data_IF_394691345939
#
_entry.id   IF_394691345939
#
_cell.length_a   1.000
_cell.length_b   1.000
_cell.length_c   1.000
_cell.angle_alpha   90.00
_cell.angle_beta   90.00
_cell.angle_gamma   90.00
#
_symmetry.space_group_name_H-M   'P 1'
#
loop_
_entity.id
_entity.type
_entity.pdbx_description
1 polymer ?
#
# COMPACT_ATOMS: atom_id res chain seq x y z
N UNK A 1 -18.97 -22.99 -14.51
CA UNK A 1 -17.61 -23.15 -14.08
C UNK A 1 -16.46 -22.04 -14.65
N UNK A 2 -16.56 -20.75 -13.69
CA UNK A 2 -15.61 -20.07 -13.95
C UNK A 2 -14.38 -20.25 -13.89
N UNK A 3 -13.54 -20.32 -15.06
CA UNK A 3 -11.98 -20.46 -14.77
C UNK A 3 -11.41 -18.98 -13.95
N UNK A 4 -11.11 -18.95 -13.24
CA UNK A 4 -10.48 -17.85 -12.30
C UNK A 4 -8.93 -17.81 -12.74
N UNK A 5 -8.70 -17.10 -14.06
CA UNK A 5 -7.09 -17.61 -14.28
C UNK A 5 -6.28 -17.08 -13.31
N UNK A 6 -5.39 -18.09 -12.63
CA UNK A 6 -4.44 -17.96 -11.56
C UNK A 6 -3.44 -17.16 -12.32
N UNK A 7 -3.36 -15.63 -12.34
CA UNK A 7 -2.09 -14.71 -12.34
C UNK A 7 -1.55 -15.14 -11.52
N UNK A 8 -0.25 -15.44 -11.13
CA UNK A 8 0.62 -15.35 -9.98
C UNK A 8 0.88 -14.41 -9.54
N UNK A 9 0.31 -14.12 -8.22
CA UNK A 9 0.10 -12.73 -7.28
C UNK A 9 1.71 -13.00 -7.12
N UNK A 10 2.42 -11.59 -6.98
CA UNK A 10 3.97 -11.74 -7.06
C UNK A 10 4.10 -10.74 -5.46
N UNK A 11 4.93 -11.04 -4.72
CA UNK A 11 4.93 -10.45 -2.83
C UNK A 11 5.89 -9.58 -3.32
N UNK A 12 5.63 -8.15 -2.97
CA UNK A 12 6.50 -7.05 -3.04
C UNK A 12 7.17 -6.73 -1.73
N UNK A 13 8.77 -7.01 -2.14
CA UNK A 13 9.45 -6.69 -0.89
C UNK A 13 10.02 -5.50 -0.17
N UNK A 14 9.76 -5.67 1.29
CA UNK A 14 10.15 -4.47 1.96
C UNK A 14 11.68 -4.20 1.76
N UNK A 15 11.20 -2.83 1.61
CA UNK A 15 12.99 -2.26 1.28
C UNK A 15 13.34 -1.41 2.80
N UNK A 16 12.26 -0.64 2.78
CA UNK A 16 12.41 0.85 4.19
C UNK A 16 10.75 0.11 5.00
N UNK A 17 11.44 0.34 6.49
CA UNK A 17 10.32 0.67 7.29
C UNK A 17 10.37 1.69 8.32
N UNK A 18 9.68 3.11 8.56
CA UNK A 18 10.17 4.14 9.53
C UNK A 18 10.15 3.70 10.40
N UNK A 19 9.09 2.59 10.80
CA UNK A 19 9.59 2.42 12.25
C UNK A 19 10.68 2.03 13.05
N UNK A 20 11.84 1.09 12.02
CA UNK A 20 12.91 0.90 12.31
C UNK A 20 14.20 1.77 12.27
N UNK A 21 13.52 3.01 11.72
CA UNK A 21 14.50 4.13 11.43
C UNK A 21 14.85 4.93 12.65
N UNK A 22 16.00 4.90 13.33
CA UNK A 22 16.17 5.49 14.61
C UNK A 22 16.38 7.23 14.80
N UNK A 23 15.29 7.67 14.37
CA UNK A 23 14.84 9.03 14.20
C UNK A 23 14.81 9.46 15.96
N UNK A 24 15.98 10.62 16.53
CA UNK A 24 16.61 11.25 17.08
C UNK A 24 15.55 12.78 17.28
N UNK A 25 14.28 12.54 16.81
CA UNK A 25 14.04 14.12 16.76
C UNK A 25 12.12 14.33 16.44
N UNK A 26 11.76 13.58 17.09
CA UNK A 26 10.34 13.29 16.61
C UNK A 26 9.93 13.48 18.10
N UNK A 27 9.60 14.66 18.66
CA UNK A 27 8.72 14.61 20.19
C UNK A 27 7.33 13.90 19.89
N UNK A 28 6.83 12.90 21.19
CA UNK A 28 5.78 13.07 21.36
C UNK A 28 4.69 12.93 20.53
N UNK A 29 4.35 11.98 19.55
CA UNK A 29 3.13 12.19 18.85
C UNK A 29 2.67 10.36 19.75
N UNK A 30 1.39 10.22 19.98
CA UNK A 30 0.85 8.90 20.29
C UNK A 30 0.42 7.89 19.45
N UNK A 31 0.70 8.13 17.96
CA UNK A 31 0.46 7.78 16.58
C UNK A 31 1.04 6.32 16.67
N UNK A 32 0.81 5.32 17.44
CA UNK A 32 1.54 4.32 16.96
C UNK A 32 1.16 3.52 15.92
N UNK A 33 -0.05 4.36 15.25
CA UNK A 33 -0.82 3.62 14.20
C UNK A 33 -0.35 4.61 12.61
N UNK A 34 0.38 5.63 13.14
CA UNK A 34 1.27 6.19 11.79
C UNK A 34 2.70 5.80 11.17
N UNK A 35 3.05 5.38 9.59
CA UNK A 35 3.89 4.56 9.63
C UNK A 35 4.38 5.21 7.52
N UNK A 36 5.52 4.86 7.26
CA UNK A 36 5.87 4.86 6.08
C UNK A 36 6.73 3.67 5.51
N UNK A 37 6.63 3.11 4.59
CA UNK A 37 6.86 1.96 4.47
C UNK A 37 7.75 2.33 2.37
N UNK A 38 8.64 1.64 1.95
CA UNK A 38 8.88 1.66 0.97
C UNK A 38 9.07 0.05 0.50
N UNK A 39 8.53 -0.20 -0.93
CA UNK A 39 8.20 -1.44 -1.04
C UNK A 39 9.26 -1.35 -2.72
N UNK A 40 9.73 -3.23 -2.99
CA UNK A 40 10.29 -3.12 -4.57
C UNK A 40 8.98 -4.36 -4.89
N UNK A 41 8.90 -3.97 -6.06
CA UNK A 41 8.08 -4.57 -6.99
C UNK A 41 8.30 -5.18 -8.34
N UNK A 42 8.15 -5.94 -8.87
CA UNK A 42 9.19 -6.11 -10.49
C UNK A 42 10.27 -4.81 -10.34
N UNK A 43 10.03 -4.10 -11.71
CA UNK A 43 10.99 -2.82 -12.29
C UNK A 43 10.25 -1.85 -10.98
N UNK A 44 9.56 -1.62 -10.03
CA UNK A 44 9.04 -0.45 -9.74
C UNK A 44 9.11 -0.56 -8.14
N UNK A 45 9.31 0.87 -7.68
CA UNK A 45 8.60 1.00 -6.06
C UNK A 45 7.22 1.58 -5.70
N UNK A 46 6.98 1.42 -4.14
CA UNK A 46 5.73 1.17 -4.22
C UNK A 46 6.08 2.57 -2.53
N UNK A 47 6.19 3.60 -2.58
CA UNK A 47 5.96 4.22 -1.31
C UNK A 47 4.40 4.34 -1.18
N UNK A 48 4.90 3.80 0.66
CA UNK A 48 3.42 3.79 0.95
C UNK A 48 3.12 4.27 2.92
N UNK A 49 2.01 4.92 2.81
CA UNK A 49 2.14 5.75 4.02
C UNK A 49 0.23 5.55 4.90
N UNK A 50 0.94 5.11 6.07
CA UNK A 50 -0.43 4.82 6.92
C UNK A 50 -0.10 6.41 7.83
N UNK A 51 -1.75 6.77 7.60
CA UNK A 51 -1.56 8.42 8.14
C UNK A 51 -3.24 8.52 8.63
N UNK A 52 -3.14 9.14 9.75
CA UNK A 52 -4.16 9.15 10.94
C UNK A 52 -5.06 10.53 9.91
N UNK A 53 -6.41 10.49 10.04
CA UNK A 53 -7.32 11.61 9.35
C UNK A 53 -8.75 11.29 10.08
N UNK A 54 -8.65 12.39 10.74
CA UNK A 54 -9.93 13.01 12.03
C UNK A 54 -9.99 11.89 13.04
N UNK A 55 -11.00 11.23 12.65
CA UNK A 55 -10.94 9.65 13.79
C UNK A 55 -10.72 8.15 13.31
N UNK A 56 -10.21 8.65 11.37
CA UNK A 56 -9.72 7.25 10.91
C UNK A 56 -8.92 6.99 10.13
N UNK A 57 -7.93 6.30 9.86
CA UNK A 57 -6.88 5.96 8.60
C UNK A 57 -6.86 5.80 7.28
N UNK A 58 -6.12 6.80 7.05
CA UNK A 58 -6.05 6.50 5.37
C UNK A 58 -4.76 5.73 4.95
N UNK A 59 -4.50 5.13 3.95
CA UNK A 59 -3.15 4.64 2.86
C UNK A 59 -3.54 5.18 2.07
N UNK A 60 -2.15 6.33 1.89
CA UNK A 60 -1.81 6.37 1.08
C UNK A 60 -0.52 6.28 0.14
N UNK A 61 -0.60 6.31 -1.02
CA UNK A 61 0.68 5.58 -1.72
C UNK A 61 1.21 5.75 -2.93
N UNK A 62 2.38 6.09 -3.44
CA UNK A 62 3.19 6.61 -4.99
C UNK A 62 3.85 5.28 -5.83
N UNK A 63 3.01 4.96 -6.71
CA UNK A 63 4.08 3.99 -7.50
C UNK A 63 5.20 4.78 -8.20
N UNK A 64 6.02 4.31 -8.21
CA UNK A 64 7.34 5.05 -8.63
C UNK A 64 7.89 4.14 -9.50
N UNK A 65 8.14 4.56 -10.72
CA UNK A 65 8.84 3.27 -12.29
C UNK A 65 10.19 4.73 -12.97
N UNK A 66 11.09 3.46 -12.79
CA UNK A 66 12.60 4.50 -13.66
C UNK A 66 11.89 5.00 -14.70
N UNK A 67 11.17 3.87 -15.91
CA UNK A 67 11.35 3.90 -17.33
C UNK A 67 9.81 4.92 -17.88
N UNK A 68 8.91 4.56 -16.49
CA UNK A 68 7.35 4.52 -18.35
C UNK A 68 6.65 4.85 -16.46
N UNK A 69 6.04 5.88 -17.16
CA UNK A 69 4.41 6.32 -16.37
C UNK A 69 3.78 4.85 -16.40
N UNK A 70 3.25 4.69 -14.86
CA UNK A 70 2.31 3.28 -14.89
C UNK A 70 1.02 3.35 -15.60
N UNK A 71 1.08 2.53 -16.43
CA UNK A 71 -0.27 2.02 -17.05
C UNK A 71 -1.53 1.98 -15.65
N UNK A 72 -2.23 3.31 -16.01
CA UNK A 72 -3.25 3.65 -14.88
C UNK A 72 -4.36 2.44 -14.51
N UNK A 73 -4.27 1.65 -13.26
CA UNK A 73 -4.54 0.10 -13.23
C UNK A 73 -5.43 0.03 -11.68
N UNK A 74 -4.99 0.57 -10.91
CA UNK A 74 -6.17 0.57 -9.63
C UNK A 74 -5.36 -0.15 -8.32
N UNK A 75 -5.45 -0.28 -6.88
CA UNK A 75 -5.56 -0.69 -5.90
C UNK A 75 -6.41 -1.53 -5.49
N UNK A 76 -6.14 -2.22 -4.43
CA UNK A 76 -7.31 -3.13 -4.07
C UNK A 76 -7.39 -3.51 -2.46
N UNK A 77 -7.70 -3.02 -1.30
CA UNK A 77 -7.06 -3.26 0.19
C UNK A 77 -8.19 -3.93 0.41
N UNK A 78 -7.90 -4.90 1.07
CA UNK A 78 -8.54 -6.11 1.64
C UNK A 78 -8.24 -5.96 3.51
N UNK A 79 -9.43 -5.70 3.83
CA UNK A 79 -9.54 -5.85 5.47
C UNK A 79 -10.50 -6.62 5.78
N UNK A 80 -10.22 -6.54 7.87
CA UNK A 80 -11.55 -7.12 8.22
C UNK A 80 -13.15 -6.86 8.01
N UNK A 81 -13.26 -5.55 7.63
CA UNK A 81 -14.55 -4.99 7.07
C UNK A 81 -14.63 -5.05 5.86
N UNK A 82 -13.47 -5.92 4.95
CA UNK A 82 -14.31 -6.17 3.66
C UNK A 82 -12.80 -5.19 2.58
N UNK A 83 -13.40 -5.21 1.09
CA UNK A 83 -12.53 -4.50 0.67
C UNK A 83 -13.01 -3.62 -0.59
N UNK A 84 -11.70 -2.36 -0.17
CA UNK A 84 -11.96 -1.40 -1.04
C UNK A 84 -11.01 -1.10 -1.82
N UNK A 85 -11.45 -0.65 -3.36
CA UNK A 85 -10.43 0.17 -4.27
C UNK A 85 -10.34 1.83 -4.59
N UNK A 86 -9.28 1.81 -5.14
CA UNK A 86 -9.02 3.12 -5.64
C UNK A 86 -8.09 3.43 -6.80
N UNK A 87 -8.13 3.84 -7.94
CA UNK A 87 -7.96 4.28 -8.95
C UNK A 87 -6.55 5.01 -8.47
N UNK A 88 -5.18 4.53 -9.54
CA UNK A 88 -4.16 5.28 -9.21
C UNK A 88 -3.93 6.18 -10.52
N UNK A 89 -3.53 7.27 -9.87
CA UNK A 89 -3.74 8.56 -10.74
C UNK A 89 -2.68 8.66 -11.93
N UNK A 90 -2.67 9.65 -12.97
CA UNK A 90 -1.27 8.93 -14.00
C UNK A 90 -0.24 9.74 -13.44
N UNK A 91 0.16 10.23 -12.40
CA UNK A 91 1.29 10.19 -11.40
C UNK A 91 1.53 9.24 -10.77
N UNK A 92 0.78 7.88 -10.42
CA UNK A 92 1.35 7.15 -9.58
C UNK A 92 0.37 7.03 -8.49
N UNK A 93 -0.12 8.08 -7.57
CA UNK A 93 -0.48 8.53 -6.59
C UNK A 93 -1.80 7.98 -6.31
N UNK A 94 -2.32 7.44 -4.90
CA UNK A 94 -3.49 6.52 -4.49
C UNK A 94 -4.16 7.04 -3.25
N UNK A 95 -5.27 7.04 -2.98
CA UNK A 95 -5.61 6.94 -1.80
C UNK A 95 -7.09 6.41 -1.35
N UNK A 96 -6.73 5.37 0.06
CA UNK A 96 -7.41 4.28 0.45
C UNK A 96 -8.32 4.73 1.84
N UNK A 97 -9.51 4.91 2.05
CA UNK A 97 -9.77 4.55 3.66
C UNK A 97 -9.49 3.61 4.41
N UNK A 98 -9.03 3.79 5.55
CA UNK A 98 -8.81 2.43 6.40
C UNK A 98 -10.38 2.20 7.17
N UNK A 99 -11.09 1.24 6.94
CA UNK A 99 -12.25 1.14 7.70
C UNK A 99 -12.45 0.42 9.18
N UNK A 100 -11.73 -0.51 9.19
CA UNK A 100 -11.05 -1.12 10.45
C UNK A 100 -9.93 -1.48 10.99
N UNK A 101 -9.27 -1.65 11.56
CA UNK A 101 -8.21 -2.20 12.68
C UNK A 101 -7.88 -3.39 12.46
N UNK A 102 -6.65 -4.40 12.31
CA UNK A 102 -6.11 -4.87 11.73
C UNK A 102 -5.60 -5.22 10.61
N UNK A 103 -5.32 -6.54 10.31
CA UNK A 103 -4.17 -6.90 9.43
C UNK A 103 -5.15 -6.88 7.58
N UNK A 104 -4.45 -6.31 6.99
CA UNK A 104 -4.35 -5.41 5.41
C UNK A 104 -3.78 -6.26 4.57
N UNK A 105 -4.00 -6.40 3.55
CA UNK A 105 -3.46 -7.17 2.00
C UNK A 105 -3.72 -5.59 1.41
N UNK A 106 -2.77 -4.79 0.93
CA UNK A 106 -3.06 -4.15 -0.74
C UNK A 106 -2.52 -5.00 -1.47
N UNK A 107 -3.56 -5.32 -2.66
CA UNK A 107 -3.29 -5.60 -4.18
C UNK A 107 -3.07 -4.20 -4.61
N UNK A 108 -2.28 -4.88 -5.92
CA UNK A 108 -1.77 -3.58 -6.84
C UNK A 108 -1.17 -4.38 -7.81
N UNK A 109 -2.43 -3.72 -9.25
CA UNK A 109 -2.28 -4.28 -10.41
C UNK A 109 -1.27 -3.59 -11.31
N UNK A 110 -0.65 -4.34 -11.64
CA UNK A 110 0.65 -3.61 -12.80
C UNK A 110 0.07 -4.22 -14.61
N UNK A 111 -0.85 -4.77 -14.81
CA UNK A 111 -1.13 -4.50 -16.07
C UNK A 111 -1.02 -6.39 -16.48
N UNK A 112 0.15 -6.01 -16.76
CA UNK A 112 0.76 -7.59 -16.47
C UNK A 112 1.10 -8.47 -15.54
N UNK A 113 0.89 -8.08 -14.84
CA UNK A 113 1.42 -8.48 -13.21
C UNK A 113 0.78 -7.94 -12.21
N UNK A 114 0.30 -8.71 -10.70
CA UNK A 114 -0.43 -8.57 -9.41
C UNK A 114 0.32 -8.21 -8.41
N UNK A 115 0.54 -7.52 -7.95
CA UNK A 115 1.45 -7.92 -6.23
C UNK A 115 0.59 -7.73 -5.20
N UNK A 116 1.11 -8.14 -4.14
CA UNK A 116 0.76 -8.19 -2.80
C UNK A 116 1.49 -7.42 -1.83
N UNK A 117 1.19 -6.69 -1.27
CA UNK A 117 2.07 -6.46 -0.14
C UNK A 117 1.17 -6.69 1.41
N UNK A 118 1.47 -7.71 2.23
CA UNK A 118 1.12 -8.39 3.10
C UNK A 118 1.56 -7.72 4.48
N UNK A 119 1.03 -8.03 5.46
CA UNK A 119 1.15 -7.58 6.77
C UNK A 119 1.35 -5.85 7.40
N UNK A 120 -0.10 -5.14 6.12
CA UNK A 120 -0.17 -4.48 6.38
C UNK A 120 -1.38 -4.07 8.32
N UNK A 121 -0.45 -3.86 8.98
CA UNK A 121 -1.26 -3.64 10.52
C UNK A 121 -1.73 -2.21 10.55
N UNK A 122 -3.37 -2.04 11.37
CA UNK A 122 -3.60 -1.26 11.59
C UNK A 122 -4.35 -0.83 13.07
N UNK A 123 -3.51 -0.11 13.95
CA UNK A 123 -3.79 -0.14 15.32
C UNK A 123 -4.62 0.74 15.99
#
# INVERSE_FOLDING_TARGET
MILLNPMPYKEAILIMDSRNTPTSAVRHQPFHSAWSRLYKAGDMYLDLSLRPEGRDAVLVGQVIAEAHKPVALSVVLHGPGGSNRSPVSEYGTFRLSVQEKGDHVLEFDLGEETFLVRALEVL
#
